data_IF_748775066236
#
_entry.id   IF_748775066236
#
_cell.length_a   1.000
_cell.length_b   1.000
_cell.length_c   1.000
_cell.angle_alpha   90.00
_cell.angle_beta   90.00
_cell.angle_gamma   90.00
#
_symmetry.space_group_name_H-M   'P 1'
#
loop_
_entity.id
_entity.type
_entity.pdbx_description
1 polymer ?
#
# COMPACT_ATOMS: atom_id res chain seq x y z
N UNK A 1 -18.81 -20.77 26.24
CA UNK A 1 -17.44 -21.70 25.96
C UNK A 1 -17.47 -20.88 24.42
N UNK A 2 -18.12 -21.72 23.87
CA UNK A 2 -18.39 -21.83 22.20
C UNK A 2 -18.22 -20.47 21.82
N UNK A 3 -18.88 -19.46 21.87
CA UNK A 3 -18.71 -17.70 21.57
C UNK A 3 -17.21 -17.19 21.96
N UNK A 4 -16.62 -17.90 22.87
CA UNK A 4 -15.34 -17.10 23.07
C UNK A 4 -14.62 -17.53 22.04
N UNK A 5 -14.14 -19.11 21.51
CA UNK A 5 -13.07 -19.69 20.52
C UNK A 5 -13.59 -19.32 19.20
N UNK A 6 -15.08 -18.68 19.03
CA UNK A 6 -14.90 -18.58 17.89
C UNK A 6 -14.75 -17.08 17.85
N UNK A 7 -14.24 -16.33 18.22
CA UNK A 7 -13.90 -14.51 18.74
C UNK A 7 -12.78 -14.82 18.79
N UNK A 8 -11.55 -15.60 19.16
CA UNK A 8 -9.87 -15.72 19.61
C UNK A 8 -9.66 -16.27 18.00
N UNK A 9 -10.54 -17.23 17.43
CA UNK A 9 -10.42 -17.85 15.88
C UNK A 9 -10.33 -16.42 14.80
N UNK A 10 -11.37 -15.81 15.22
CA UNK A 10 -11.77 -14.30 14.32
C UNK A 10 -10.40 -13.50 14.59
N UNK A 11 -10.19 -13.03 15.72
CA UNK A 11 -8.86 -12.43 16.21
C UNK A 11 -7.58 -12.51 15.56
N UNK A 12 -7.23 -13.75 15.52
CA UNK A 12 -6.14 -14.47 14.91
C UNK A 12 -6.46 -14.03 13.23
N UNK A 13 -6.82 -14.88 13.13
CA UNK A 13 -7.29 -14.56 11.40
C UNK A 13 -7.18 -13.11 10.77
N UNK A 14 -8.14 -12.22 11.67
CA UNK A 14 -7.53 -10.97 11.19
C UNK A 14 -6.16 -10.30 11.71
N UNK A 15 -5.33 -10.87 12.60
CA UNK A 15 -4.57 -10.37 12.72
C UNK A 15 -2.71 -10.99 11.50
N UNK A 16 -3.28 -12.83 11.52
CA UNK A 16 -2.56 -13.00 10.05
C UNK A 16 -3.12 -11.98 8.93
N UNK A 17 -4.24 -12.15 8.85
CA UNK A 17 -4.62 -11.24 8.12
C UNK A 17 -4.04 -9.96 7.47
N UNK A 18 -3.72 -9.19 8.46
CA UNK A 18 -3.61 -7.85 8.25
C UNK A 18 -2.01 -7.74 8.57
N UNK A 19 -1.37 -8.92 8.78
CA UNK A 19 0.59 -9.10 8.97
C UNK A 19 0.64 -9.57 7.30
N UNK A 20 -0.18 -10.88 6.78
CA UNK A 20 0.18 -10.60 5.38
C UNK A 20 -0.14 -9.52 4.65
N UNK A 21 -1.30 -8.69 4.29
CA UNK A 21 -1.07 -7.56 3.88
C UNK A 21 0.51 -6.42 3.48
N UNK A 22 0.54 -6.10 4.73
CA UNK A 22 1.71 -5.60 4.74
C UNK A 22 2.81 -6.52 4.88
N UNK A 23 3.59 -7.89 4.80
CA UNK A 23 4.02 -7.93 4.53
C UNK A 23 4.16 -7.92 2.65
N UNK A 24 3.28 -7.93 2.32
CA UNK A 24 3.13 -8.68 0.72
C UNK A 24 3.66 -6.54 0.37
N UNK A 25 2.47 -6.16 0.79
CA UNK A 25 3.22 -4.68 0.40
C UNK A 25 4.64 -4.03 0.97
N UNK A 26 5.11 -4.54 1.89
CA UNK A 26 6.56 -4.25 2.07
C UNK A 26 7.50 -4.45 1.18
N UNK A 27 6.87 -5.94 0.28
CA UNK A 27 7.82 -6.86 -0.74
C UNK A 27 7.44 -6.03 -2.24
N UNK A 28 6.93 -5.76 -2.39
CA UNK A 28 6.07 -5.04 -3.59
C UNK A 28 6.87 -3.80 -3.72
N UNK A 29 6.93 -2.73 -3.05
CA UNK A 29 7.56 -1.92 -2.64
C UNK A 29 9.23 -2.01 -2.67
N UNK A 30 9.88 -3.04 -1.85
CA UNK A 30 11.54 -3.42 -1.83
C UNK A 30 11.52 -4.40 -3.29
N UNK A 31 10.57 -5.31 -3.71
CA UNK A 31 10.86 -5.18 -5.16
C UNK A 31 10.99 -4.65 -6.79
N UNK A 32 10.02 -3.27 -5.81
CA UNK A 32 9.75 -2.51 -7.18
C UNK A 32 11.89 -1.94 -7.21
N UNK A 33 11.95 -1.43 -5.84
CA UNK A 33 13.03 -0.89 -5.64
C UNK A 33 14.26 -1.93 -6.56
N UNK A 34 14.20 -2.74 -5.91
CA UNK A 34 15.30 -3.82 -6.80
C UNK A 34 15.01 -4.18 -8.07
N UNK A 35 14.02 -4.00 -8.55
CA UNK A 35 13.47 -4.04 -10.12
C UNK A 35 14.29 -2.78 -10.98
N UNK A 36 13.72 -1.21 -10.06
CA UNK A 36 14.07 -0.79 -10.94
C UNK A 36 15.81 -0.23 -10.98
N UNK A 37 16.74 -0.21 -9.83
CA UNK A 37 17.85 -0.27 -10.03
C UNK A 37 18.78 -1.39 -10.47
N UNK A 38 17.89 -2.53 -10.73
CA UNK A 38 18.92 -3.62 -11.59
C UNK A 38 18.51 -3.24 -12.94
N UNK A 39 17.12 -2.89 -13.47
CA UNK A 39 16.94 -2.47 -14.93
C UNK A 39 17.62 -1.67 -15.79
N UNK A 40 18.13 -2.15 -16.84
CA UNK A 40 18.99 -1.79 -18.26
C UNK A 40 18.12 -0.56 -18.58
N UNK A 41 17.83 0.56 -17.53
CA UNK A 41 17.46 1.93 -18.04
C UNK A 41 18.37 2.81 -17.82
N UNK A 42 18.16 4.54 -18.65
CA UNK A 42 19.15 5.63 -18.15
C UNK A 42 18.88 5.72 -16.96
N UNK A 43 19.73 6.52 -16.38
CA UNK A 43 19.61 6.83 -14.93
C UNK A 43 18.27 8.19 -14.70
N UNK A 44 18.00 8.40 -15.50
CA UNK A 44 16.68 9.54 -15.43
C UNK A 44 15.33 8.78 -15.45
N UNK A 45 15.20 7.58 -15.91
CA UNK A 45 14.45 6.71 -15.99
C UNK A 45 14.15 5.89 -14.15
N UNK A 46 15.37 5.89 -13.59
CA UNK A 46 15.25 4.88 -12.60
C UNK A 46 15.33 6.07 -11.42
N UNK A 47 15.22 7.08 -11.65
CA UNK A 47 14.55 8.17 -10.65
C UNK A 47 12.98 8.18 -10.67
N UNK A 48 12.47 8.48 -11.58
CA UNK A 48 11.20 8.56 -11.97
C UNK A 48 10.78 7.00 -11.34
N UNK A 49 11.02 6.03 -11.26
CA UNK A 49 10.59 4.95 -10.59
C UNK A 49 10.77 4.59 -9.00
N UNK A 50 11.68 5.70 -8.74
CA UNK A 50 12.02 5.77 -7.07
C UNK A 50 11.02 6.65 -7.03
N UNK A 51 10.66 7.97 -7.14
CA UNK A 51 9.98 8.76 -7.32
C UNK A 51 8.60 7.99 -7.04
N UNK A 52 7.76 7.78 -7.83
CA UNK A 52 6.72 6.70 -8.18
C UNK A 52 6.44 5.74 -6.65
N UNK A 53 7.52 4.69 -6.61
CA UNK A 53 7.66 3.94 -5.29
C UNK A 53 6.92 4.50 -4.58
N UNK A 54 7.36 5.81 -3.92
CA UNK A 54 7.38 6.16 -2.48
C UNK A 54 6.17 7.30 -2.88
N UNK A 55 5.95 8.16 -4.25
CA UNK A 55 4.33 9.11 -3.67
C UNK A 55 3.39 8.01 -4.28
N UNK A 56 3.09 7.12 -5.28
CA UNK A 56 2.20 6.85 -5.64
C UNK A 56 1.28 6.25 -4.21
N UNK A 57 1.49 5.16 -3.12
CA UNK A 57 1.06 4.51 -2.03
C UNK A 57 0.14 5.86 -1.43
N UNK A 58 0.53 7.03 -1.54
CA UNK A 58 0.15 8.95 -0.88
C UNK A 58 -1.06 9.44 -1.36
N UNK A 59 -0.66 9.25 -3.30
CA UNK A 59 -1.18 10.06 -4.00
C UNK A 59 -3.03 9.69 -3.79
N UNK A 60 -3.37 8.46 -3.96
CA UNK A 60 -4.79 8.55 -3.55
C UNK A 60 -5.46 9.17 -2.57
N UNK A 61 -4.69 9.15 -1.48
CA UNK A 61 -5.66 9.35 -0.30
C UNK A 61 -5.09 10.70 -0.51
N UNK A 62 -4.25 11.44 -0.86
CA UNK A 62 -4.29 13.13 -0.99
C UNK A 62 -5.23 13.59 -2.50
N UNK A 63 -5.38 13.05 -3.23
CA UNK A 63 -6.16 13.21 -4.13
C UNK A 63 -7.73 13.36 -3.74
N UNK A 64 -8.40 12.32 -2.49
CA UNK A 64 -9.48 12.05 -1.99
C UNK A 64 -9.01 13.45 -1.32
N UNK A 65 -8.55 13.93 -0.11
CA UNK A 65 -8.44 15.06 0.42
C UNK A 65 -8.51 16.63 -0.20
N UNK A 66 -8.04 16.34 -1.55
CA UNK A 66 -7.92 17.81 -2.31
C UNK A 66 -9.29 18.27 -3.54
N UNK A 67 -9.29 16.69 -3.96
CA UNK A 67 -10.45 16.58 -5.35
C UNK A 67 -11.93 16.13 -4.79
N UNK A 68 -11.74 14.87 -3.93
CA UNK A 68 -13.02 14.19 -3.47
C UNK A 68 -13.94 14.91 -2.59
N UNK A 69 -13.23 15.55 -1.52
CA UNK A 69 -13.77 16.40 -0.28
C UNK A 69 -14.75 17.45 -0.87
N UNK A 70 -14.21 18.18 -1.86
CA UNK A 70 -14.37 19.66 -2.67
C UNK A 70 -16.13 18.49 -3.41
N UNK A 71 -15.79 17.54 -4.36
CA UNK A 71 -16.83 16.76 -4.69
C UNK A 71 -18.16 16.37 -3.94
N UNK A 72 -17.84 15.85 -2.68
CA UNK A 72 -19.07 15.35 -1.83
C UNK A 72 -19.59 16.22 -1.05
N UNK A 73 -18.96 17.64 -1.16
CA UNK A 73 -19.74 18.49 -0.41
C UNK A 73 -20.80 19.77 -1.44
N UNK A 74 -20.11 19.48 -2.60
CA UNK A 74 -20.88 20.49 -3.67
C UNK A 74 -22.35 20.28 -3.95
N UNK A 75 -22.99 18.87 -3.26
CA UNK A 75 -24.52 18.92 -3.40
C UNK A 75 -25.24 20.09 -1.98
#
# INVERSE_FOLDING_TARGET
MSYIVDNDILGALGGFGLIAVLVAYALLVLGALVSSLTAPHSGGMKLVWLVFIIVAPFIGSLFWFLFGKRSAYAT
#
